data_IF_650244318826
#
_entry.id   IF_650244318826
#
_cell.length_a   1.000
_cell.length_b   1.000
_cell.length_c   1.000
_cell.angle_alpha   90.00
_cell.angle_beta   90.00
_cell.angle_gamma   90.00
#
_symmetry.space_group_name_H-M   'P 1'
#
loop_
_entity.id
_entity.type
_entity.pdbx_description
1 polymer ?
#
# COMPACT_ATOMS: atom_id res chain seq x y z
N UNK A 1 5.17 11.92 -62.15
CA UNK A 1 5.48 11.93 -61.13
C UNK A 1 4.42 11.99 -59.89
N UNK A 2 4.69 10.27 -59.18
CA UNK A 2 4.15 10.49 -57.86
C UNK A 2 4.39 10.65 -56.92
N UNK A 3 3.32 11.65 -56.39
CA UNK A 3 4.36 12.04 -54.23
C UNK A 3 3.14 11.71 -54.23
N UNK A 4 3.59 10.88 -53.08
CA UNK A 4 2.77 9.80 -51.78
C UNK A 4 2.40 10.66 -50.79
N UNK A 5 2.77 11.84 -50.51
CA UNK A 5 1.55 12.71 -49.64
C UNK A 5 2.68 14.34 -49.81
N UNK A 6 1.35 14.82 -49.88
CA UNK A 6 1.61 16.57 -49.95
C UNK A 6 2.09 17.24 -48.31
N UNK A 7 1.66 16.89 -47.53
CA UNK A 7 2.07 17.53 -46.21
C UNK A 7 3.60 16.81 -45.76
N UNK A 8 4.03 17.82 -45.10
CA UNK A 8 5.29 17.43 -44.94
C UNK A 8 5.30 16.57 -43.29
N UNK A 9 6.35 15.37 -43.57
CA UNK A 9 6.10 14.41 -42.48
C UNK A 9 7.13 14.92 -41.75
N UNK A 10 6.41 15.34 -40.23
CA UNK A 10 7.98 15.91 -39.28
C UNK A 10 8.87 14.44 -38.94
N UNK A 11 8.67 12.78 -39.69
CA UNK A 11 9.70 12.00 -39.59
C UNK A 11 10.06 11.76 -40.89
N UNK A 12 11.32 11.99 -41.44
CA UNK A 12 11.47 11.42 -42.31
C UNK A 12 11.91 9.88 -42.73
N UNK A 13 10.95 9.91 -43.74
CA UNK A 13 10.92 8.33 -43.97
C UNK A 13 12.75 7.54 -44.51
N UNK A 14 13.42 8.78 -45.31
CA UNK A 14 15.07 8.14 -44.95
C UNK A 14 15.26 7.56 -44.09
N UNK A 15 14.87 8.13 -42.60
CA UNK A 15 15.93 8.20 -41.74
C UNK A 15 14.78 6.55 -40.87
N UNK A 16 13.63 6.18 -41.09
CA UNK A 16 13.00 4.98 -41.05
C UNK A 16 13.19 3.90 -41.48
N UNK A 17 14.11 3.60 -42.84
CA UNK A 17 14.95 2.94 -43.71
C UNK A 17 16.33 2.61 -43.54
N UNK A 18 16.58 1.03 -43.72
CA UNK A 18 17.83 0.92 -43.39
C UNK A 18 18.48 1.25 -42.08
N UNK A 19 17.73 1.58 -41.20
CA UNK A 19 17.99 1.77 -39.47
C UNK A 19 17.56 1.14 -38.54
N UNK A 20 18.70 0.90 -37.36
CA UNK A 20 17.89 -0.54 -36.49
C UNK A 20 17.19 0.60 -35.71
N UNK A 21 16.41 -0.45 -34.76
CA UNK A 21 14.81 0.45 -34.08
C UNK A 21 15.60 1.14 -32.97
N UNK A 22 16.81 0.89 -32.61
CA UNK A 22 17.64 1.56 -31.65
C UNK A 22 18.01 2.77 -32.15
N UNK A 23 18.38 2.99 -33.30
CA UNK A 23 18.83 4.02 -34.21
C UNK A 23 17.83 4.98 -34.34
N UNK A 24 16.85 4.59 -34.52
CA UNK A 24 15.47 5.15 -35.50
C UNK A 24 14.71 6.21 -33.78
N UNK A 25 14.88 5.17 -33.07
CA UNK A 25 13.94 6.15 -31.79
C UNK A 25 15.42 6.46 -30.55
N UNK A 26 16.78 6.73 -31.17
CA UNK A 26 17.37 7.30 -30.82
C UNK A 26 17.24 9.07 -31.68
N UNK A 27 16.94 9.03 -32.89
CA UNK A 27 17.53 9.98 -33.98
C UNK A 27 15.76 10.37 -34.47
N UNK A 28 15.95 10.03 -35.57
CA UNK A 28 14.67 10.12 -36.35
C UNK A 28 13.54 9.89 -35.98
N UNK A 29 12.91 8.77 -34.89
CA UNK A 29 11.59 8.86 -34.54
C UNK A 29 11.78 9.09 -32.50
N UNK A 30 11.98 9.89 -32.18
CA UNK A 30 12.58 9.73 -31.11
C UNK A 30 11.51 8.73 -29.93
N UNK A 31 11.95 8.03 -28.69
CA UNK A 31 11.12 7.43 -27.78
C UNK A 31 10.30 8.25 -27.27
N UNK A 32 10.67 9.64 -27.00
CA UNK A 32 9.81 10.79 -25.99
C UNK A 32 8.31 10.57 -26.98
N UNK A 33 8.47 11.33 -28.22
CA UNK A 33 7.76 11.42 -28.98
C UNK A 33 6.84 9.95 -29.19
N UNK A 34 7.18 9.21 -29.36
CA UNK A 34 6.47 7.02 -29.52
C UNK A 34 5.80 7.00 -27.98
N UNK A 35 6.42 7.47 -27.21
CA UNK A 35 5.67 7.76 -25.82
C UNK A 35 4.48 8.40 -25.52
N UNK A 36 4.92 10.03 -25.98
CA UNK A 36 3.76 11.08 -25.92
C UNK A 36 2.27 10.16 -26.25
N UNK A 37 2.54 9.70 -27.79
CA UNK A 37 1.69 9.34 -28.84
C UNK A 37 0.81 8.22 -28.36
N UNK A 38 1.49 7.38 -27.57
CA UNK A 38 0.76 5.90 -27.47
C UNK A 38 0.72 5.70 -25.44
N UNK A 39 0.86 6.86 -24.53
CA UNK A 39 1.12 6.22 -23.32
C UNK A 39 -0.36 6.15 -22.95
N UNK A 40 -1.40 7.26 -23.29
CA UNK A 40 -2.69 6.83 -23.15
C UNK A 40 -3.37 5.61 -23.33
N UNK A 41 -2.93 5.32 -24.35
CA UNK A 41 -3.33 3.67 -24.86
C UNK A 41 -2.88 2.51 -24.68
N UNK A 42 -1.24 2.85 -23.75
CA UNK A 42 -0.44 1.83 -22.85
C UNK A 42 -1.13 1.59 -21.55
N UNK A 43 -2.03 3.10 -21.01
CA UNK A 43 -2.74 3.03 -19.68
C UNK A 43 -3.96 2.42 -19.65
N UNK A 44 -4.40 3.10 -20.88
CA UNK A 44 -5.95 2.21 -20.98
C UNK A 44 -5.91 0.55 -21.02
N UNK A 45 -4.82 -0.07 -21.33
CA UNK A 45 -4.67 -1.38 -21.19
C UNK A 45 -4.66 -2.31 -19.90
N UNK A 46 -4.81 -0.83 -18.83
CA UNK A 46 -5.08 -1.56 -17.31
C UNK A 46 -6.16 -0.80 -16.76
N UNK A 47 -7.24 -1.96 -16.29
CA UNK A 47 -8.22 -1.91 -15.97
C UNK A 47 -8.64 -1.61 -14.37
N UNK A 48 -8.53 -0.36 -14.01
CA UNK A 48 -9.07 0.02 -12.80
C UNK A 48 -10.36 -0.25 -12.34
N UNK A 49 -10.96 0.38 -11.17
CA UNK A 49 -12.39 0.40 -10.47
C UNK A 49 -13.19 1.41 -11.08
N UNK A 50 -14.40 1.53 -11.76
CA UNK A 50 -15.13 2.57 -12.49
C UNK A 50 -15.46 3.31 -11.59
N UNK A 51 -14.70 4.38 -10.76
CA UNK A 51 -14.67 5.75 -9.91
C UNK A 51 -13.79 6.95 -10.55
N UNK A 52 -14.80 8.27 -9.69
CA UNK A 52 -13.76 9.36 -10.70
C UNK A 52 -12.13 9.26 -9.72
N UNK A 53 -11.74 8.37 -8.93
CA UNK A 53 -10.56 8.43 -8.73
C UNK A 53 -9.51 7.95 -9.11
N UNK A 54 -10.00 7.09 -9.79
CA UNK A 54 -9.18 6.06 -10.95
C UNK A 54 -9.01 6.97 -12.32
N UNK A 55 -10.31 7.75 -12.61
CA UNK A 55 -10.16 8.95 -13.82
C UNK A 55 -8.82 9.55 -13.96
N UNK A 56 -9.39 10.44 -12.50
CA UNK A 56 -8.33 11.15 -12.07
C UNK A 56 -6.87 10.45 -12.06
N UNK A 57 -6.55 9.39 -11.47
CA UNK A 57 -5.07 8.78 -11.63
C UNK A 57 -4.94 8.56 -12.88
N UNK A 58 -5.53 7.87 -13.50
CA UNK A 58 -5.12 7.67 -15.47
C UNK A 58 -4.64 8.93 -16.01
N UNK A 59 -5.21 9.95 -15.60
CA UNK A 59 -5.18 11.40 -15.74
C UNK A 59 -3.84 11.81 -15.52
N UNK A 60 -3.67 11.63 -14.01
CA UNK A 60 -2.09 12.38 -12.93
C UNK A 60 -0.83 11.23 -13.51
N UNK A 61 -1.09 10.23 -13.98
CA UNK A 61 -0.30 9.64 -14.82
C UNK A 61 0.18 9.66 -15.93
N UNK A 62 -0.71 9.85 -16.86
CA UNK A 62 -0.22 10.70 -18.30
C UNK A 62 0.24 11.72 -18.02
N UNK A 63 -0.15 12.90 -17.38
CA UNK A 63 0.98 13.87 -17.33
C UNK A 63 2.41 14.10 -16.26
N UNK A 64 2.24 12.99 -15.08
CA UNK A 64 3.51 12.91 -14.73
C UNK A 64 4.61 12.43 -15.42
N UNK A 65 3.79 10.85 -15.71
CA UNK A 65 5.42 10.28 -16.95
C UNK A 65 5.98 11.29 -18.21
N UNK A 66 5.37 11.91 -18.41
CA UNK A 66 5.89 12.96 -19.27
C UNK A 66 6.34 13.88 -19.40
N UNK A 67 6.46 14.30 -17.53
CA UNK A 67 7.37 15.57 -17.11
C UNK A 67 8.24 14.78 -16.21
N UNK A 68 9.11 13.56 -16.19
CA UNK A 68 10.20 13.11 -15.82
C UNK A 68 11.19 12.54 -16.34
N UNK A 69 12.19 13.12 -16.55
CA UNK A 69 12.89 12.67 -17.80
C UNK A 69 13.98 11.31 -17.22
N UNK A 70 13.89 11.29 -16.44
CA UNK A 70 14.79 9.69 -15.79
C UNK A 70 13.88 8.77 -16.07
N UNK A 71 12.59 8.79 -15.37
CA UNK A 71 11.65 7.90 -15.76
C UNK A 71 11.61 7.32 -17.29
N UNK A 72 11.30 8.28 -18.03
CA UNK A 72 11.47 7.87 -19.57
C UNK A 72 12.73 6.99 -19.53
N UNK A 73 13.52 8.18 -19.34
CA UNK A 73 14.56 6.79 -19.59
C UNK A 73 15.00 5.53 -18.87
N UNK A 74 14.23 5.43 -18.23
CA UNK A 74 14.52 3.94 -17.54
C UNK A 74 13.62 2.91 -18.26
N UNK A 75 11.89 3.71 -18.47
CA UNK A 75 11.47 3.00 -19.93
C UNK A 75 12.32 2.46 -21.04
N UNK A 76 12.31 3.64 -21.67
CA UNK A 76 13.77 3.54 -22.53
C UNK A 76 14.13 2.56 -22.91
N UNK A 77 15.44 2.54 -22.02
CA UNK A 77 16.33 1.41 -21.64
C UNK A 77 15.60 -0.17 -22.02
N UNK A 78 14.72 -0.35 -21.22
CA UNK A 78 14.43 -1.27 -20.81
C UNK A 78 13.47 -1.96 -22.03
N UNK A 79 12.39 -0.71 -22.58
CA UNK A 79 12.00 -1.42 -23.83
C UNK A 79 13.24 -1.79 -25.12
N UNK A 80 14.36 -0.56 -24.96
CA UNK A 80 15.26 -1.29 -26.54
C UNK A 80 15.60 -2.54 -25.91
N UNK A 81 16.30 -3.30 -24.28
CA UNK A 81 16.38 -4.36 -24.10
C UNK A 81 15.15 -5.57 -24.86
N UNK A 82 14.25 -5.36 -24.48
CA UNK A 82 13.02 -5.92 -24.78
C UNK A 82 12.95 -6.12 -26.52
N UNK A 83 13.06 -5.01 -27.25
CA UNK A 83 13.08 -4.91 -29.00
C UNK A 83 14.15 -5.92 -28.96
N UNK A 84 15.14 -5.44 -28.32
CA UNK A 84 17.14 -6.44 -28.75
C UNK A 84 16.51 -7.76 -28.48
N UNK A 85 16.12 -8.30 -27.71
CA UNK A 85 15.89 -10.01 -27.15
C UNK A 85 14.70 -10.62 -28.26
N UNK A 86 13.66 -9.45 -28.50
CA UNK A 86 12.46 -9.99 -29.47
C UNK A 86 12.67 -9.32 -31.06
N UNK A 87 13.71 -9.94 -31.99
CA UNK A 87 13.96 -9.12 -32.81
C UNK A 87 12.81 -9.07 -33.65
N UNK A 88 12.50 -8.59 -34.89
CA UNK A 88 11.48 -8.29 -35.55
C UNK A 88 12.57 -7.65 -37.11
N UNK A 89 12.44 -9.20 -37.77
CA UNK A 89 13.28 -9.34 -38.93
C UNK A 89 12.26 -8.67 -39.89
N UNK A 90 12.92 -8.03 -41.15
CA UNK A 90 12.45 -7.60 -42.16
C UNK A 90 11.54 -7.03 -42.55
N UNK A 91 10.88 -5.79 -41.21
CA UNK A 91 9.64 -5.64 -40.53
C UNK A 91 9.46 -4.11 -41.82
N UNK A 92 10.21 -3.93 -42.53
CA UNK A 92 10.14 -2.67 -43.65
C UNK A 92 9.51 -3.21 -44.78
N UNK A 93 10.46 -4.35 -44.73
CA UNK A 93 9.90 -5.39 -46.19
C UNK A 93 8.29 -5.71 -46.25
N UNK A 94 8.16 -6.83 -44.96
CA UNK A 94 6.71 -7.38 -44.79
C UNK A 94 5.49 -6.00 -44.70
N UNK A 95 5.77 -4.55 -44.29
CA UNK A 95 4.74 -3.35 -44.27
C UNK A 95 4.68 -3.10 -46.00
N UNK A 96 5.95 -3.29 -46.39
CA UNK A 96 6.08 -2.88 -47.97
C UNK A 96 5.20 -3.88 -48.83
N UNK A 97 5.39 -4.69 -48.66
CA UNK A 97 4.30 -6.08 -49.23
C UNK A 97 3.11 -6.78 -48.82
N UNK A 98 2.18 -5.97 -47.55
CA UNK A 98 1.25 -6.01 -47.23
C UNK A 98 0.04 -5.15 -47.35
N UNK A 99 -1.19 -5.18 -48.34
CA UNK A 99 -1.90 -4.25 -48.58
C UNK A 99 -2.53 -3.89 -47.38
N UNK A 100 -2.77 -5.07 -46.20
CA UNK A 100 -3.36 -5.33 -44.86
C UNK A 100 -2.09 -4.00 -44.05
N UNK A 101 -1.29 -3.99 -44.06
CA UNK A 101 -0.44 -3.17 -43.22
C UNK A 101 -0.12 -1.20 -44.02
N UNK A 102 -0.25 -1.35 -45.24
CA UNK A 102 -0.51 -0.09 -46.08
C UNK A 102 -1.75 0.71 -46.02
N UNK A 103 -2.67 -0.20 -46.15
CA UNK A 103 -3.94 0.82 -46.85
C UNK A 103 -4.84 1.46 -45.71
N UNK A 104 -4.88 1.34 -44.32
CA UNK A 104 -4.91 1.52 -43.10
C UNK A 104 -4.51 3.05 -42.46
N UNK A 105 -3.10 3.06 -43.84
CA UNK A 105 -2.43 4.69 -43.58
C UNK A 105 -2.52 5.19 -44.83
N UNK A 106 -2.13 6.79 -44.35
CA UNK A 106 -2.27 7.83 -45.24
C UNK A 106 -1.18 7.56 -46.45
N UNK A 107 -0.17 7.04 -46.06
CA UNK A 107 1.38 7.15 -46.95
C UNK A 107 2.04 5.36 -46.22
N UNK A 108 3.63 4.96 -46.86
CA UNK A 108 4.10 4.33 -46.65
C UNK A 108 5.14 4.59 -45.28
N UNK A 109 5.31 5.86 -45.08
CA UNK A 109 6.05 6.55 -43.99
C UNK A 109 5.05 6.44 -42.77
N UNK A 110 3.81 6.80 -42.59
CA UNK A 110 3.01 6.60 -41.87
C UNK A 110 2.34 5.12 -41.29
N UNK A 111 2.40 3.74 -42.10
CA UNK A 111 2.70 2.78 -42.11
C UNK A 111 4.25 2.31 -41.10
N UNK A 112 5.21 2.23 -41.46
CA UNK A 112 6.34 2.48 -40.79
C UNK A 112 6.45 3.11 -39.36
N UNK A 113 5.90 4.17 -39.05
CA UNK A 113 5.59 4.98 -38.12
C UNK A 113 4.73 4.15 -36.99
N UNK A 114 3.74 3.67 -37.76
CA UNK A 114 2.45 3.07 -36.82
C UNK A 114 2.91 1.80 -36.45
N UNK A 115 4.34 1.07 -37.23
CA UNK A 115 4.73 -0.10 -36.76
C UNK A 115 5.75 -0.16 -35.58
N UNK A 116 6.12 1.03 -36.05
CA UNK A 116 7.35 1.52 -34.54
C UNK A 116 6.28 1.45 -33.26
N UNK A 117 5.54 2.58 -33.77
CA UNK A 117 4.80 2.66 -32.42
C UNK A 117 4.45 1.25 -31.84
N UNK A 118 3.56 0.41 -32.62
CA UNK A 118 3.18 -1.00 -32.20
C UNK A 118 3.80 -1.62 -31.61
N UNK A 119 4.99 -1.74 -31.81
CA UNK A 119 5.94 -2.31 -31.60
C UNK A 119 6.59 -2.00 -29.95
N UNK A 120 6.58 -0.84 -30.05
CA UNK A 120 6.72 0.03 -28.76
C UNK A 120 6.06 -0.33 -27.68
N UNK A 121 4.71 0.25 -28.24
CA UNK A 121 3.73 0.47 -27.19
C UNK A 121 3.25 -0.76 -26.24
N UNK A 122 4.02 -2.24 -26.92
CA UNK A 122 3.51 -3.31 -26.24
C UNK A 122 4.19 -3.45 -25.17
N UNK A 123 6.07 -3.40 -24.60
CA UNK A 123 6.64 -3.48 -23.81
C UNK A 123 6.21 -2.29 -22.81
N UNK A 124 6.37 -0.96 -23.53
CA UNK A 124 5.55 0.13 -22.73
C UNK A 124 4.61 -0.88 -21.67
N UNK A 125 3.42 -0.38 -22.14
CA UNK A 125 1.98 -1.50 -21.91
C UNK A 125 2.74 -2.31 -20.30
N UNK A 126 3.27 -3.44 -20.89
CA UNK A 126 3.70 -4.22 -19.90
C UNK A 126 4.57 -3.76 -18.73
N UNK A 127 5.53 -2.79 -18.87
CA UNK A 127 6.67 -2.26 -18.03
C UNK A 127 5.31 -1.15 -17.07
N UNK A 128 4.72 -0.70 -17.07
CA UNK A 128 3.80 0.14 -16.19
C UNK A 128 2.64 -0.61 -15.62
N UNK A 129 1.94 -1.58 -16.36
CA UNK A 129 1.51 -2.81 -15.67
C UNK A 129 1.98 -3.50 -14.76
N UNK A 130 3.06 -3.89 -15.08
CA UNK A 130 4.20 -4.87 -13.13
C UNK A 130 4.94 -4.07 -12.47
N UNK A 131 4.45 -2.60 -12.74
CA UNK A 131 5.36 -0.76 -11.91
C UNK A 131 4.03 -0.83 -11.20
N UNK A 132 2.55 -0.87 -11.62
CA UNK A 132 1.52 -0.30 -11.30
C UNK A 132 1.05 -1.32 -10.17
N UNK A 133 1.16 -2.65 -10.23
CA UNK A 133 1.16 -3.99 -9.85
C UNK A 133 2.03 -4.05 -8.25
N UNK A 134 2.97 -3.47 -8.48
CA UNK A 134 3.78 -3.36 -7.68
C UNK A 134 4.00 -1.96 -6.40
N UNK A 135 2.78 -0.79 -7.23
CA UNK A 135 2.40 0.65 -6.49
C UNK A 135 3.65 1.31 -6.69
N UNK A 136 4.35 0.99 -7.84
CA UNK A 136 6.30 1.42 -7.58
C UNK A 136 6.07 3.21 -8.83
N UNK A 137 4.64 3.45 -9.44
CA UNK A 137 5.25 4.35 -10.30
C UNK A 137 5.24 5.93 -9.46
N UNK A 138 4.13 5.83 -8.96
CA UNK A 138 3.52 6.98 -7.69
C UNK A 138 5.03 7.00 -6.93
N UNK A 139 5.59 6.12 -6.13
CA UNK A 139 6.50 6.11 -5.23
C UNK A 139 7.81 7.29 -6.14
N UNK A 140 8.09 6.66 -7.82
CA UNK A 140 8.94 7.21 -8.31
C UNK A 140 8.63 8.99 -8.61
N UNK A 141 8.16 9.46 -9.14
CA UNK A 141 6.91 10.56 -8.61
C UNK A 141 7.39 11.14 -7.16
N UNK A 142 6.96 10.46 -6.17
CA UNK A 142 7.27 10.99 -5.09
C UNK A 142 8.20 11.09 -4.82
N UNK A 143 9.41 10.87 -5.14
CA UNK A 143 11.01 10.31 -4.48
C UNK A 143 11.91 11.51 -5.32
N UNK A 144 11.22 11.25 -6.54
CA UNK A 144 12.19 12.33 -8.21
C UNK A 144 11.53 13.88 -7.55
N UNK A 145 10.34 13.88 -7.03
CA UNK A 145 9.93 15.70 -7.03
C UNK A 145 11.03 15.85 -5.67
N UNK A 146 11.01 15.06 -4.71
CA UNK A 146 11.98 15.21 -3.25
C UNK A 146 13.22 15.52 -3.87
N UNK A 147 14.12 14.82 -4.97
CA UNK A 147 15.39 15.14 -5.13
C UNK A 147 15.67 16.54 -5.84
N UNK A 148 14.51 17.23 -6.07
CA UNK A 148 14.84 18.76 -6.52
C UNK A 148 14.83 19.77 -5.38
N UNK A 149 14.56 19.33 -4.87
CA UNK A 149 14.82 20.19 -3.15
C UNK A 149 15.79 20.42 -2.83
N UNK A 150 17.23 19.76 -3.17
CA UNK A 150 18.73 19.23 -2.89
C UNK A 150 18.72 18.72 -1.50
N UNK A 151 17.56 17.59 -1.16
CA UNK A 151 17.95 16.28 0.01
C UNK A 151 18.61 15.15 -0.54
N UNK A 152 19.77 15.21 -0.02
CA UNK A 152 20.43 13.95 -1.27
C UNK A 152 20.37 12.96 -0.46
N UNK A 153 19.23 12.72 0.78
CA UNK A 153 18.68 11.14 1.00
C UNK A 153 17.85 11.02 0.27
N UNK A 154 17.22 11.63 -0.87
CA UNK A 154 16.05 11.29 -1.65
C UNK A 154 16.56 10.46 -3.01
N UNK A 155 17.94 11.01 -3.28
CA UNK A 155 18.66 10.52 -4.53
C UNK A 155 19.46 9.56 -4.01
N UNK A 156 20.01 9.06 -2.83
CA UNK A 156 19.76 7.38 -2.81
C UNK A 156 18.29 6.58 -2.64
N UNK A 157 17.61 7.31 -2.04
CA UNK A 157 16.24 6.66 -2.66
C UNK A 157 15.92 6.18 -3.58
N UNK A 158 16.08 7.27 -4.69
CA UNK A 158 15.77 6.93 -5.85
C UNK A 158 17.16 6.08 -6.70
N UNK A 159 17.90 6.08 -6.11
CA UNK A 159 19.15 4.90 -6.91
C UNK A 159 18.58 3.93 -6.77
N UNK A 160 18.05 3.26 -5.01
CA UNK A 160 17.65 2.58 -4.73
C UNK A 160 16.27 1.58 -5.59
N UNK A 161 15.04 2.49 -5.99
CA UNK A 161 13.77 2.58 -6.99
C UNK A 161 14.20 1.52 -8.08
N UNK A 162 15.47 2.40 -8.76
CA UNK A 162 16.17 2.37 -9.99
C UNK A 162 17.01 0.96 -10.08
N UNK A 163 17.49 0.31 -9.17
CA UNK A 163 17.94 -0.98 -8.43
C UNK A 163 17.24 -2.22 -8.59
N UNK A 164 16.41 -1.92 -8.11
CA UNK A 164 14.72 -2.90 -8.07
C UNK A 164 14.22 -2.52 -9.21
N UNK A 165 14.48 -1.63 -9.68
CA UNK A 165 13.70 -1.11 -11.54
C UNK A 165 14.27 -2.59 -12.30
N UNK A 166 15.34 -2.59 -12.50
CA UNK A 166 16.43 -2.89 -13.05
C UNK A 166 16.25 -4.84 -13.16
N UNK A 167 16.12 -5.17 -11.55
CA UNK A 167 15.76 -6.39 -11.28
C UNK A 167 14.80 -7.38 -11.87
N UNK A 168 14.63 -8.03 -12.97
CA UNK A 168 14.06 -8.70 -13.82
C UNK A 168 13.18 -9.60 -12.93
N UNK A 169 13.62 -10.06 -12.49
CA UNK A 169 12.99 -11.02 -11.09
C UNK A 169 12.24 -10.61 -10.20
N UNK A 170 12.28 -8.88 -10.34
CA UNK A 170 10.91 -8.24 -9.31
C UNK A 170 10.02 -7.68 -10.24
N UNK A 171 10.34 -7.20 -11.25
CA UNK A 171 9.56 -6.22 -12.20
C UNK A 171 9.77 -7.23 -13.73
N UNK A 172 9.09 -8.52 -13.38
CA UNK A 172 8.82 -9.65 -14.75
C UNK A 172 7.24 -8.77 -15.32
N UNK A 173 7.89 -9.03 -16.74
CA UNK A 173 7.11 -8.13 -18.41
C UNK A 173 6.72 -9.98 -18.92
N UNK A 174 7.48 -10.81 -18.94
CA UNK A 174 7.75 -11.72 -19.57
C UNK A 174 6.29 -12.55 -19.39
N UNK A 175 5.98 -12.80 -18.26
CA UNK A 175 4.54 -13.20 -17.95
C UNK A 175 3.30 -12.69 -18.06
N UNK A 176 3.63 -11.08 -18.70
CA UNK A 176 2.39 -10.28 -18.49
C UNK A 176 1.74 -10.62 -20.20
N UNK A 177 0.54 -10.72 -20.25
CA UNK A 177 0.17 -11.35 -21.55
C UNK A 177 -0.10 -9.69 -22.61
N UNK A 178 -0.35 -10.15 -23.69
CA UNK A 178 0.13 -9.67 -24.85
C UNK A 178 -1.45 -7.90 -24.54
N UNK A 179 -0.27 -6.87 -24.33
CA UNK A 179 -1.27 -5.49 -24.48
C UNK A 179 -2.76 -5.32 -25.10
N UNK A 180 -3.99 -5.17 -24.25
CA UNK A 180 -5.03 -4.62 -25.36
C UNK A 180 -5.84 -3.76 -24.32
N UNK A 181 -6.96 -3.09 -24.82
CA UNK A 181 -7.73 -2.21 -23.77
C UNK A 181 -8.10 -2.92 -23.01
N UNK A 182 -8.31 -2.40 -21.86
CA UNK A 182 -8.77 -3.20 -20.41
C UNK A 182 -8.48 -4.75 -19.88
N UNK A 183 -7.01 -5.22 -20.70
CA UNK A 183 -6.60 -6.12 -20.74
C UNK A 183 -6.09 -6.44 -19.22
N UNK A 184 -5.72 -5.89 -18.43
CA UNK A 184 -5.35 -5.92 -16.93
C UNK A 184 -5.99 -5.61 -16.11
N UNK A 185 -6.15 -6.52 -15.30
CA UNK A 185 -7.07 -6.37 -13.91
C UNK A 185 -6.35 -5.94 -13.25
N UNK A 186 -6.49 -4.45 -12.78
CA UNK A 186 -6.05 -3.81 -11.31
C UNK A 186 -6.65 -3.79 -10.54
N UNK A 187 -5.47 -4.56 -9.31
CA UNK A 187 -6.31 -4.35 -8.16
C UNK A 187 -6.63 -3.20 -7.33
N UNK A 188 -7.57 -3.26 -6.10
CA UNK A 188 -7.72 -1.94 -5.70
C UNK A 188 -6.34 -1.62 -4.78
N UNK A 189 -5.66 -2.24 -4.67
CA UNK A 189 -3.86 -1.60 -4.38
C UNK A 189 -3.20 -1.16 -4.94
N UNK A 190 -3.59 -1.25 -6.19
CA UNK A 190 -3.16 -0.34 -7.49
C UNK A 190 -3.11 0.94 -7.48
N UNK A 191 -3.99 1.43 -6.86
CA UNK A 191 -4.45 3.01 -6.60
C UNK A 191 -3.92 3.76 -4.59
N UNK A 192 -2.80 2.53 -4.30
CA UNK A 192 -2.07 3.36 -3.07
C UNK A 192 -1.31 4.19 -3.28
N UNK A 193 -1.33 5.56 -2.30
CA UNK A 193 -0.49 6.26 -2.19
C UNK A 193 0.38 5.58 -1.41
N UNK A 194 1.54 5.48 -1.99
CA UNK A 194 2.31 4.88 -1.22
C UNK A 194 4.03 5.17 -1.38
N UNK A 195 4.55 5.94 -0.75
CA UNK A 195 6.63 6.90 -0.34
C UNK A 195 7.45 5.92 -0.73
N UNK A 196 7.45 5.03 -0.15
CA UNK A 196 9.08 4.27 -0.04
C UNK A 196 9.09 3.30 -1.09
N UNK A 197 9.83 3.37 -2.18
CA UNK A 197 10.20 2.37 -3.20
C UNK A 197 9.75 1.21 -2.94
N UNK A 198 8.89 0.58 -3.63
CA UNK A 198 8.75 -0.87 -3.56
C UNK A 198 7.99 -1.87 -2.69
N UNK A 199 7.61 -0.85 -1.27
CA UNK A 199 7.10 -1.16 0.12
C UNK A 199 6.32 -2.30 -0.22
N UNK A 200 5.25 -1.96 -1.14
CA UNK A 200 4.38 -3.35 -1.24
C UNK A 200 5.18 -4.63 -1.81
N UNK A 201 5.57 -4.44 -2.46
CA UNK A 201 6.72 -5.76 -2.97
C UNK A 201 7.36 -5.86 -1.48
N UNK A 202 8.12 -5.31 -0.82
CA UNK A 202 9.38 -5.84 0.36
C UNK A 202 7.97 -6.43 1.48
N UNK A 203 6.75 -5.39 1.77
CA UNK A 203 5.83 -5.93 2.35
C UNK A 203 5.38 -7.87 2.13
N UNK A 204 5.03 -8.41 1.10
CA UNK A 204 4.62 -9.42 0.51
C UNK A 204 5.81 -10.24 0.54
N UNK A 205 7.25 -9.82 0.67
CA UNK A 205 8.57 -10.48 0.69
C UNK A 205 8.59 -11.15 2.13
N UNK A 206 8.98 -10.35 3.18
CA UNK A 206 8.51 -9.83 4.58
C UNK A 206 7.47 -11.16 5.18
N UNK A 207 6.32 -10.76 4.78
CA UNK A 207 5.49 -11.76 4.93
C UNK A 207 5.14 -13.17 4.82
N UNK A 208 6.10 -13.39 3.54
CA UNK A 208 6.10 -14.51 2.93
C UNK A 208 6.88 -15.50 4.45
N UNK A 209 7.78 -15.36 5.07
CA UNK A 209 8.53 -15.44 5.64
C UNK A 209 7.44 -15.93 7.60
N UNK A 210 6.11 -15.26 7.58
CA UNK A 210 5.38 -15.61 8.38
C UNK A 210 5.15 -16.77 9.35
N UNK A 211 4.72 -17.61 8.71
CA UNK A 211 4.90 -19.09 8.94
C UNK A 211 5.83 -19.72 9.74
N UNK A 212 7.33 -19.33 9.07
CA UNK A 212 8.46 -20.04 9.49
C UNK A 212 8.65 -18.88 11.07
N UNK A 213 8.53 -17.57 10.93
CA UNK A 213 8.72 -17.02 12.02
C UNK A 213 7.80 -17.32 13.09
N UNK A 214 6.26 -17.96 12.84
CA UNK A 214 5.42 -18.50 14.01
C UNK A 214 6.03 -19.85 14.66
N UNK A 215 6.64 -20.75 13.57
CA UNK A 215 6.78 -22.24 14.11
C UNK A 215 8.06 -22.21 15.03
N UNK A 216 9.17 -20.79 14.37
CA UNK A 216 10.24 -20.84 15.48
C UNK A 216 10.23 -20.42 16.52
N UNK A 217 9.27 -19.33 16.75
CA UNK A 217 8.24 -18.84 18.16
C UNK A 217 7.67 -19.57 19.02
N UNK A 218 6.77 -20.87 18.55
CA UNK A 218 6.29 -21.92 19.51
C UNK A 218 7.59 -22.69 19.49
N UNK A 219 8.59 -22.79 18.88
CA UNK A 219 9.38 -24.10 19.68
C UNK A 219 10.34 -23.17 20.80
N UNK A 220 10.41 -22.13 20.97
CA UNK A 220 10.37 -21.00 21.79
C UNK A 220 9.71 -20.62 23.04
N UNK A 221 8.58 -21.11 23.06
CA UNK A 221 7.55 -21.40 23.72
C UNK A 221 7.44 -22.65 24.62
N UNK A 222 8.14 -23.42 24.51
CA UNK A 222 8.36 -24.68 25.04
C UNK A 222 9.51 -24.64 25.96
N UNK A 223 9.95 -24.17 25.88
CA UNK A 223 11.49 -23.29 26.85
C UNK A 223 10.76 -22.12 28.16
N UNK A 224 10.17 -23.06 29.09
CA UNK A 224 9.46 -22.39 30.16
C UNK A 224 10.71 -21.35 31.08
N UNK A 225 12.00 -21.24 30.26
CA UNK A 225 12.91 -20.15 30.98
C UNK A 225 12.80 -19.31 30.34
N UNK A 226 12.36 -18.94 29.27
CA UNK A 226 11.89 -18.31 28.34
C UNK A 226 10.57 -17.23 28.32
N UNK A 227 9.86 -17.75 29.29
CA UNK A 227 8.36 -17.18 29.44
C UNK A 227 7.98 -16.20 30.72
N UNK A 228 7.42 -15.26 30.59
CA UNK A 228 7.02 -14.31 31.67
C UNK A 228 6.14 -15.03 32.65
N UNK A 229 6.04 -15.94 33.71
CA UNK A 229 5.09 -16.02 34.19
C UNK A 229 3.99 -15.08 34.52
N UNK A 230 4.18 -13.71 34.70
CA UNK A 230 3.01 -12.76 35.01
C UNK A 230 2.36 -12.78 33.56
N UNK A 231 2.61 -13.09 32.49
CA UNK A 231 1.92 -12.42 31.19
C UNK A 231 1.51 -13.91 30.33
N UNK A 232 2.32 -15.12 30.25
CA UNK A 232 2.23 -15.97 30.21
C UNK A 232 2.88 -15.81 28.58
N UNK A 233 3.77 -14.71 28.23
CA UNK A 233 4.28 -14.64 26.86
C UNK A 233 5.99 -14.64 27.56
N UNK A 234 6.27 -14.69 26.03
CA UNK A 234 8.08 -14.95 25.99
C UNK A 234 8.12 -13.67 26.42
N UNK A 235 9.61 -13.32 27.38
CA UNK A 235 10.23 -11.91 27.51
C UNK A 235 10.58 -11.32 26.09
N UNK A 236 10.25 -10.45 26.86
CA UNK A 236 11.07 -8.96 25.52
C UNK A 236 12.37 -9.43 24.53
N UNK A 237 13.29 -9.62 26.03
CA UNK A 237 14.53 -9.59 25.58
C UNK A 237 14.92 -10.94 24.33
N UNK A 238 13.78 -12.44 24.65
CA UNK A 238 13.54 -13.36 23.96
C UNK A 238 13.30 -13.09 22.86
N UNK A 239 12.30 -11.88 22.16
CA UNK A 239 12.06 -12.14 21.00
C UNK A 239 13.06 -10.92 20.75
N UNK A 240 13.51 -9.88 21.16
CA UNK A 240 14.73 -9.29 20.48
C UNK A 240 15.46 -10.05 19.59
N UNK A 241 16.47 -10.81 20.45
CA UNK A 241 17.44 -11.54 20.02
C UNK A 241 16.98 -12.68 18.99
N UNK A 242 16.27 -13.18 19.11
CA UNK A 242 15.17 -13.92 18.11
C UNK A 242 15.30 -13.48 16.74
N UNK A 243 14.84 -11.93 16.58
CA UNK A 243 14.58 -11.02 15.44
C UNK A 243 15.44 -10.29 15.34
N UNK A 244 17.08 -10.31 15.58
CA UNK A 244 18.33 -10.24 15.46
C UNK A 244 18.37 -11.14 14.14
N UNK A 245 18.41 -12.50 14.68
CA UNK A 245 18.88 -13.59 14.12
C UNK A 245 17.80 -14.53 12.71
N UNK A 246 16.49 -14.06 13.21
CA UNK A 246 15.52 -13.71 12.05
C UNK A 246 15.90 -12.94 10.60
N UNK A 247 16.25 -11.70 11.03
CA UNK A 247 16.41 -10.38 9.83
C UNK A 247 17.55 -10.95 8.94
N UNK A 248 18.85 -11.20 9.56
CA UNK A 248 19.72 -11.94 9.25
C UNK A 248 19.54 -13.16 8.27
N UNK A 249 18.60 -14.12 8.58
CA UNK A 249 18.43 -15.43 7.84
C UNK A 249 17.26 -14.54 6.39
N UNK A 250 16.51 -13.64 6.67
CA UNK A 250 15.60 -13.17 5.68
C UNK A 250 15.72 -12.62 4.81
N UNK A 251 17.47 -11.76 5.54
CA UNK A 251 18.51 -10.59 4.05
C UNK A 251 19.34 -11.74 3.58
N UNK A 252 19.82 -12.46 4.47
CA UNK A 252 20.54 -14.31 3.25
C UNK A 252 19.24 -14.44 2.27
N UNK A 253 18.37 -14.57 2.35
CA UNK A 253 16.90 -15.33 1.53
C UNK A 253 16.47 -14.37 0.77
N UNK A 254 16.82 -12.94 0.90
CA UNK A 254 15.93 -12.25 -0.20
C UNK A 254 17.82 -10.27 -0.23
N UNK A 255 18.74 -11.07 -0.71
CA UNK A 255 19.77 -10.37 -0.37
C UNK A 255 19.48 -8.69 -1.42
N UNK A 256 18.46 -8.43 -1.97
CA UNK A 256 17.80 -6.85 -2.16
C UNK A 256 17.22 -6.53 -0.94
N UNK A 257 17.23 -6.74 0.02
CA UNK A 257 17.06 -5.84 1.81
C UNK A 257 18.30 -6.11 1.93
N UNK A 258 19.37 -6.30 2.18
CA UNK A 258 20.11 -6.32 3.08
C UNK A 258 20.89 -4.94 3.11
N UNK A 259 21.08 -4.42 1.90
CA UNK A 259 21.68 -3.11 1.87
C UNK A 259 19.95 -2.12 1.70
N UNK A 260 19.14 -2.15 1.27
CA UNK A 260 17.78 -1.39 1.48
C UNK A 260 18.15 -0.33 1.83
N UNK A 261 17.55 1.01 2.14
CA UNK A 261 16.97 2.02 3.06
C UNK A 261 16.40 1.51 3.93
N UNK A 262 15.30 0.64 3.90
CA UNK A 262 14.66 0.02 5.24
C UNK A 262 15.60 0.24 6.65
N UNK A 263 16.42 -0.27 6.49
CA UNK A 263 17.60 0.37 7.60
C UNK A 263 17.87 1.86 8.08
N UNK A 264 17.82 2.73 7.54
CA UNK A 264 17.88 4.42 7.48
C UNK A 264 16.50 4.80 8.31
N UNK A 265 16.59 5.19 9.89
CA UNK A 265 15.30 5.69 10.10
C UNK A 265 14.69 6.63 9.62
N UNK A 266 14.90 7.48 8.85
CA UNK A 266 13.95 8.68 8.24
C UNK A 266 13.62 7.47 6.93
N UNK A 267 13.89 6.25 6.52
CA UNK A 267 13.33 6.02 5.17
C UNK A 267 12.59 4.95 5.78
N UNK A 268 12.68 4.03 6.97
CA UNK A 268 12.01 3.44 7.17
C UNK A 268 10.91 3.78 7.83
N UNK A 269 10.64 5.36 8.28
CA UNK A 269 9.32 6.00 8.07
C UNK A 269 8.63 6.11 7.27
N UNK A 270 8.84 6.21 6.38
CA UNK A 270 8.20 6.32 4.91
C UNK A 270 7.23 4.90 4.55
N UNK A 271 8.36 3.62 5.22
CA UNK A 271 7.97 2.28 5.03
C UNK A 271 6.44 2.05 5.68
N UNK A 272 6.97 2.44 7.26
CA UNK A 272 5.90 2.16 8.18
C UNK A 272 4.89 3.19 7.82
N UNK A 273 4.23 4.18 6.88
CA UNK A 273 3.47 4.98 6.58
C UNK A 273 2.46 4.20 5.76
N UNK A 274 3.46 3.39 4.88
CA UNK A 274 2.82 2.76 3.59
C UNK A 274 2.28 1.36 4.12
N UNK A 275 3.25 0.36 5.70
CA UNK A 275 2.34 -0.16 6.38
C UNK A 275 1.55 -0.06 6.49
N UNK A 276 0.72 1.08 6.89
CA UNK A 276 -0.15 1.41 7.55
C UNK A 276 -1.43 1.75 6.50
N UNK A 277 -1.11 2.25 5.30
CA UNK A 277 -1.77 2.86 4.15
C UNK A 277 -2.46 1.39 3.62
N UNK A 278 -1.21 0.47 3.30
CA UNK A 278 -1.76 -1.35 3.19
C UNK A 278 -2.60 -1.57 3.76
N UNK A 279 -2.73 -1.74 5.18
CA UNK A 279 -3.64 -2.18 5.91
C UNK A 279 -4.63 -1.83 6.13
N UNK A 280 -4.88 -0.41 6.32
CA UNK A 280 -6.67 0.75 6.15
C UNK A 280 -7.15 0.34 4.92
N UNK A 281 -5.97 0.23 3.51
CA UNK A 281 -7.02 -0.22 2.52
C UNK A 281 -7.50 -1.43 2.05
N UNK A 282 -7.33 -2.46 2.78
CA UNK A 282 -7.34 -3.73 2.78
C UNK A 282 -9.03 -3.84 3.25
N UNK A 283 -9.80 -2.99 4.12
CA UNK A 283 -11.26 -2.80 4.85
C UNK A 283 -12.16 -1.76 4.06
N UNK A 284 -11.30 -1.31 3.48
CA UNK A 284 -12.04 -0.34 2.66
C UNK A 284 -12.45 1.24 3.07
N UNK A 285 -12.59 1.45 4.02
CA UNK A 285 -12.53 2.28 5.02
C UNK A 285 -11.21 3.15 5.17
N UNK A 286 -11.29 4.14 4.12
CA UNK A 286 -9.91 4.99 4.24
C UNK A 286 -10.01 5.87 5.15
N UNK A 287 -10.82 6.27 6.55
CA UNK A 287 -10.99 6.98 6.99
C UNK A 287 -10.20 6.90 8.73
N UNK A 288 -9.46 5.89 8.74
CA UNK A 288 -8.48 5.34 9.80
C UNK A 288 -6.78 5.07 9.69
N UNK A 289 -6.52 5.70 8.46
CA UNK A 289 -4.80 5.79 8.80
C UNK A 289 -4.65 6.70 10.07
N UNK A 290 -4.65 7.82 10.18
CA UNK A 290 -4.21 8.35 11.28
C UNK A 290 -4.16 7.91 12.89
N UNK A 291 -5.33 7.18 12.35
CA UNK A 291 -5.59 6.73 14.16
C UNK A 291 -4.86 5.39 14.44
N UNK A 292 -4.58 4.52 13.20
CA UNK A 292 -3.88 3.43 13.56
C UNK A 292 -2.29 3.76 13.85
N UNK A 293 -1.84 4.86 12.55
CA UNK A 293 -0.79 5.41 12.91
C UNK A 293 -0.34 5.76 14.22
N UNK A 294 -1.14 5.86 15.08
CA UNK A 294 -0.97 6.67 16.63
C UNK A 294 -1.25 5.70 17.54
N UNK A 295 -2.16 4.73 17.24
CA UNK A 295 -2.28 3.60 17.90
C UNK A 295 -1.13 2.50 17.96
N UNK A 296 -0.41 2.66 16.96
CA UNK A 296 0.62 1.57 16.34
C UNK A 296 2.17 2.09 17.17
N UNK A 297 2.01 3.63 17.09
CA UNK A 297 3.23 4.18 17.62
C UNK A 297 3.60 4.37 19.17
N UNK A 298 1.84 4.30 19.52
CA UNK A 298 1.76 4.33 21.59
C UNK A 298 2.35 2.61 21.52
N UNK A 299 1.91 1.68 20.98
CA UNK A 299 1.84 0.18 20.83
C UNK A 299 3.43 -0.44 21.11
N UNK A 300 4.30 0.39 19.78
CA UNK A 300 5.30 -0.25 19.77
C UNK A 300 6.32 0.51 20.00
N UNK A 301 6.18 1.96 20.40
CA UNK A 301 7.18 3.05 20.64
C UNK A 301 8.13 3.52 19.31
N UNK A 302 8.39 4.87 19.25
CA UNK A 302 9.01 5.58 17.88
C UNK A 302 10.35 4.95 17.60
N UNK A 303 10.71 4.10 18.11
CA UNK A 303 12.03 3.68 17.99
C UNK A 303 12.17 1.98 17.58
N UNK A 304 11.29 1.45 17.92
CA UNK A 304 10.42 0.10 17.29
C UNK A 304 9.84 -0.19 16.14
N UNK A 305 9.10 1.16 15.70
CA UNK A 305 8.15 1.42 14.50
C UNK A 305 8.98 1.36 13.33
N UNK A 306 10.12 2.13 13.74
CA UNK A 306 11.44 2.48 12.09
C UNK A 306 11.85 1.09 12.00
N UNK A 307 11.68 -0.05 12.96
CA UNK A 307 12.45 -1.58 12.16
C UNK A 307 11.16 -2.16 11.59
N UNK A 308 11.42 -2.29 10.23
CA UNK A 308 10.71 -2.86 9.69
C UNK A 308 10.20 -4.68 10.01
N UNK A 309 10.93 -5.26 10.38
CA UNK A 309 10.84 -7.19 10.62
C UNK A 309 9.97 -7.00 12.24
N UNK A 310 10.56 -5.87 12.72
CA UNK A 310 9.81 -6.13 14.23
C UNK A 310 8.35 -5.50 14.01
N UNK A 311 8.27 -4.76 13.13
CA UNK A 311 6.41 -4.31 13.03
C UNK A 311 5.78 -5.37 12.31
N UNK A 312 6.48 -5.73 11.24
CA UNK A 312 5.68 -7.06 10.58
C UNK A 312 5.71 -8.21 11.40
N UNK A 313 6.36 -8.54 12.40
CA UNK A 313 6.36 -9.57 13.85
C UNK A 313 5.09 -9.06 14.87
N UNK A 314 5.29 -7.99 14.86
CA UNK A 314 4.19 -7.26 16.01
C UNK A 314 2.85 -7.78 15.49
N UNK A 315 3.05 -7.27 14.14
CA UNK A 315 1.62 -7.23 13.67
C UNK A 315 1.09 -8.80 13.46
N UNK A 316 2.15 -9.81 12.95
CA UNK A 316 1.37 -11.22 12.71
C UNK A 316 0.56 -11.56 14.12
N UNK A 317 1.89 -11.36 15.47
CA UNK A 317 1.02 -11.38 16.76
C UNK A 317 0.04 -10.75 16.95
N UNK A 318 -0.44 -9.38 16.64
CA UNK A 318 -1.27 -8.71 17.18
C UNK A 318 -2.01 -8.04 16.86
N UNK A 319 -2.48 -8.21 15.23
CA UNK A 319 -2.96 -7.85 14.01
C UNK A 319 -4.62 -7.88 14.56
N UNK A 320 -5.12 -8.85 15.31
CA UNK A 320 -7.10 -8.93 16.26
C UNK A 320 -6.73 -7.98 17.49
N UNK A 321 -6.24 -7.70 17.74
CA UNK A 321 -5.98 -6.79 19.10
C UNK A 321 -5.81 -5.39 18.92
N UNK A 322 -4.63 -4.96 17.72
CA UNK A 322 -4.96 -3.74 17.25
C UNK A 322 -5.98 -3.56 16.52
N UNK A 323 -6.70 -4.49 15.54
CA UNK A 323 -7.58 -3.82 14.90
C UNK A 323 -9.15 -3.80 15.76
N UNK A 324 -9.13 -4.17 16.90
CA UNK A 324 -9.78 -4.32 18.29
C UNK A 324 -9.59 -2.81 18.54
N UNK A 325 -8.66 -2.66 18.95
CA UNK A 325 -8.14 -1.43 19.48
C UNK A 325 -8.77 -0.02 18.57
N UNK A 326 -8.19 -0.02 17.09
CA UNK A 326 -8.43 0.63 15.84
C UNK A 326 -10.58 0.65 16.06
N UNK A 327 -11.02 -0.39 16.12
CA UNK A 327 -13.01 -0.17 16.06
C UNK A 327 -13.05 0.22 17.65
N UNK A 328 -11.97 0.11 18.62
CA UNK A 328 -12.87 0.98 19.74
C UNK A 328 -12.54 2.43 19.62
N UNK A 329 -11.75 2.69 19.42
CA UNK A 329 -10.77 4.22 19.09
C UNK A 329 -12.20 5.17 17.85
N UNK A 330 -12.93 4.05 17.24
CA UNK A 330 -13.67 4.56 16.02
C UNK A 330 -14.67 5.24 16.80
N UNK A 331 -15.31 4.29 17.95
CA UNK A 331 -16.09 4.26 18.39
C UNK A 331 -16.54 5.52 19.69
N UNK A 332 -15.54 5.92 19.93
CA UNK A 332 -15.22 7.09 21.00
C UNK A 332 -14.06 7.75 20.20
N UNK A 333 -13.86 8.83 19.03
CA UNK A 333 -12.85 9.23 18.94
C UNK A 333 -12.04 10.52 19.64
N UNK A 334 -13.25 10.96 20.63
CA UNK A 334 -13.00 11.89 21.80
C UNK A 334 -11.92 11.52 22.31
N UNK A 335 -11.76 9.97 22.99
CA UNK A 335 -10.26 9.80 23.09
C UNK A 335 -9.15 9.70 22.62
N UNK A 336 -9.46 9.98 21.68
CA UNK A 336 -8.10 9.51 21.11
C UNK A 336 -7.52 11.61 20.79
N UNK A 337 -8.70 12.26 20.35
CA UNK A 337 -8.22 13.70 20.59
C UNK A 337 -7.64 14.17 21.73
N UNK A 338 -8.22 13.14 22.86
CA UNK A 338 -7.50 13.78 23.92
C UNK A 338 -6.11 13.21 24.04
N UNK A 339 -5.86 11.92 23.77
CA UNK A 339 -4.71 11.78 23.67
C UNK A 339 -3.43 12.35 22.73
N UNK A 340 -4.10 12.99 21.47
CA UNK A 340 -3.35 13.69 21.01
C UNK A 340 -3.02 15.47 21.59
N UNK A 341 -4.08 15.83 22.31
CA UNK A 341 -3.95 17.06 22.95
C UNK A 341 -2.76 17.16 24.41
N UNK A 342 -2.87 15.65 24.97
CA UNK A 342 -2.31 15.58 26.19
C UNK A 342 -1.13 14.76 26.19
N UNK A 343 -0.85 14.10 25.14
CA UNK A 343 0.40 13.61 24.91
C UNK A 343 0.21 11.81 25.62
N UNK A 344 1.58 11.31 25.45
CA UNK A 344 1.20 10.31 25.37
C UNK A 344 1.46 9.91 27.23
N UNK A 345 1.78 10.72 28.15
CA UNK A 345 1.61 10.84 29.43
C UNK A 345 0.06 10.11 29.65
N UNK A 346 -0.78 10.66 29.12
CA UNK A 346 -2.29 10.21 29.82
C UNK A 346 -2.20 8.79 29.72
N UNK A 347 -1.19 7.68 28.90
CA UNK A 347 -1.64 6.72 28.79
C UNK A 347 -0.91 5.60 29.56
N UNK A 348 -0.51 5.91 31.05
CA UNK A 348 0.10 5.61 32.38
C UNK A 348 0.20 4.33 32.06
N UNK A 349 1.37 3.78 30.97
CA UNK A 349 1.38 2.18 31.07
C UNK A 349 0.96 1.66 29.64
N UNK A 350 -0.56 1.14 29.93
CA UNK A 350 -1.22 0.54 28.55
C UNK A 350 -2.45 1.63 28.49
N UNK A 351 -1.96 1.24 26.69
CA UNK A 351 -3.16 2.15 25.73
C UNK A 351 -4.69 0.96 25.58
N UNK A 352 -4.42 -0.20 25.82
CA UNK A 352 -5.21 -1.04 25.73
C UNK A 352 -6.12 -0.68 26.83
N UNK A 353 -5.52 -0.63 28.02
CA UNK A 353 -5.89 -0.19 29.68
C UNK A 353 -6.72 1.09 29.62
N UNK A 354 -6.42 2.07 29.55
CA UNK A 354 -6.72 3.27 29.49
C UNK A 354 -7.94 3.79 28.77
N UNK A 355 -7.62 3.08 27.15
CA UNK A 355 -9.02 3.02 25.80
C UNK A 355 -10.09 2.24 26.06
N UNK A 356 -9.75 1.19 27.21
CA UNK A 356 -11.02 0.19 27.96
C UNK A 356 -11.74 0.93 28.73
N UNK A 357 -11.18 1.70 29.60
CA UNK A 357 -11.21 2.55 30.67
C UNK A 357 -12.12 3.51 30.61
N UNK A 358 -11.48 4.11 29.45
CA UNK A 358 -12.08 5.27 28.99
C UNK A 358 -13.76 5.49 28.17
N UNK A 359 -13.88 3.93 26.89
CA UNK A 359 -14.68 4.13 26.17
C UNK A 359 -16.08 3.44 27.81
N UNK A 360 -15.45 2.46 28.36
CA UNK A 360 -16.80 2.09 28.95
C UNK A 360 -16.86 2.78 29.83
N UNK A 361 -16.50 4.08 30.18
CA UNK A 361 -16.68 5.18 31.64
C UNK A 361 -17.71 5.77 30.36
N UNK A 362 -17.57 6.13 29.01
CA UNK A 362 -18.33 6.77 28.24
C UNK A 362 -19.61 6.30 27.74
N UNK A 363 -19.59 4.44 27.97
CA UNK A 363 -20.61 3.66 27.81
C UNK A 363 -21.61 3.84 29.17
N UNK A 364 -21.34 3.98 29.65
CA UNK A 364 -22.00 4.20 31.62
C UNK A 364 -22.51 5.45 31.64
N UNK A 365 -21.22 6.36 31.37
CA UNK A 365 -22.47 7.75 31.38
C UNK A 365 -23.52 8.02 30.38
N UNK A 366 -23.09 7.27 29.14
CA UNK A 366 -24.87 7.77 28.31
C UNK A 366 -25.92 7.07 28.44
N UNK A 367 -25.67 6.39 29.54
CA UNK A 367 -27.25 5.32 29.86
C UNK A 367 -27.57 6.23 31.21
N UNK A 368 -26.49 7.18 31.44
CA UNK A 368 -27.19 8.13 32.57
C UNK A 368 -27.87 9.30 32.33
N UNK A 369 -27.81 9.54 30.57
CA UNK A 369 -28.10 10.18 30.19
C UNK A 369 -29.61 10.83 30.32
N UNK A 370 -30.56 11.52 29.86
CA UNK A 370 -31.89 11.79 29.56
C UNK A 370 -32.74 10.96 28.25
N UNK A 371 -33.40 9.78 28.68
CA UNK A 371 -33.66 8.82 27.87
C UNK A 371 -35.30 9.27 28.01
N UNK A 372 -35.70 10.36 28.50
CA UNK A 372 -36.95 10.50 28.61
C UNK A 372 -37.89 10.73 27.88
N UNK A 373 -39.33 9.82 27.64
CA UNK A 373 -40.43 9.34 26.56
C UNK A 373 -40.60 8.55 25.40
N UNK A 374 -41.35 7.79 24.75
CA UNK A 374 -41.66 6.64 24.36
C UNK A 374 -40.92 6.66 22.63
N UNK A 375 -40.22 7.72 22.67
CA UNK A 375 -39.63 7.99 21.18
C UNK A 375 -37.99 7.66 21.43
N UNK A 376 -37.95 7.61 22.97
CA UNK A 376 -36.14 6.85 23.40
C UNK A 376 -36.11 5.89 23.36
N UNK A 377 -37.24 4.46 22.98
CA UNK A 377 -36.65 3.04 23.14
C UNK A 377 -35.83 2.34 21.57
N UNK A 378 -35.40 3.24 21.17
CA UNK A 378 -34.48 3.11 19.66
C UNK A 378 -33.04 3.77 20.49
N UNK A 379 -33.16 4.61 21.20
CA UNK A 379 -31.65 5.22 22.02
C UNK A 379 -31.37 4.03 22.45
N UNK A 380 -32.00 3.38 23.48
CA UNK A 380 -32.08 2.17 24.85
C UNK A 380 -31.18 1.30 23.51
N UNK A 381 -31.66 0.77 22.60
CA UNK A 381 -31.30 -0.32 21.72
C UNK A 381 -30.40 -0.10 21.14
N UNK A 382 -30.13 0.92 20.79
CA UNK A 382 -28.76 1.71 20.23
C UNK A 382 -27.69 1.38 21.12
N UNK A 383 -28.02 1.88 22.23
CA UNK A 383 -26.67 2.46 23.17
C UNK A 383 -26.45 0.67 23.66
N UNK A 384 -27.50 -0.34 23.59
CA UNK A 384 -27.22 -1.45 23.82
C UNK A 384 -26.48 -2.55 23.02
N UNK A 385 -26.93 -1.97 21.22
CA UNK A 385 -25.95 -2.69 20.16
C UNK A 385 -24.63 -2.09 20.52
N UNK A 386 -24.13 -0.49 20.87
CA UNK A 386 -22.88 -0.09 20.92
C UNK A 386 -22.36 -1.00 22.00
N UNK A 387 -22.92 -1.38 23.33
CA UNK A 387 -22.30 -1.95 24.52
C UNK A 387 -22.09 -3.18 23.85
N UNK A 388 -22.82 -4.20 23.25
CA UNK A 388 -22.51 -5.11 22.96
C UNK A 388 -21.00 -5.86 22.10
N UNK A 389 -21.38 -4.49 21.06
CA UNK A 389 -20.40 -4.38 20.08
C UNK A 389 -18.59 -4.42 21.03
N UNK A 390 -18.34 -2.98 21.82
CA UNK A 390 -17.55 -2.63 22.78
C UNK A 390 -17.27 -4.09 23.83
N UNK A 391 -18.18 -4.86 24.22
CA UNK A 391 -17.82 -5.66 25.22
C UNK A 391 -17.33 -6.48 23.85
N UNK A 392 -17.94 -6.59 22.91
CA UNK A 392 -16.80 -8.03 22.29
C UNK A 392 -15.51 -7.74 21.60
N UNK A 393 -15.63 -6.26 21.23
CA UNK A 393 -13.89 -5.98 21.01
C UNK A 393 -13.29 -5.98 22.08
N UNK A 394 -13.41 -5.98 23.35
CA UNK A 394 -12.50 -5.88 24.40
C UNK A 394 -12.08 -7.31 24.67
N UNK A 395 -12.98 -8.52 24.48
CA UNK A 395 -12.63 -9.66 24.57
C UNK A 395 -11.62 -10.38 23.61
N UNK A 396 -11.45 -9.34 22.04
CA UNK A 396 -10.03 -9.75 22.08
C UNK A 396 -8.56 -9.37 21.95
N UNK A 397 -8.78 -8.34 23.19
CA UNK A 397 -7.80 -7.11 23.63
C UNK A 397 -7.80 -8.19 25.42
N UNK A 398 -6.14 -9.21 25.17
CA UNK A 398 -6.23 -10.13 26.09
C UNK A 398 -5.46 -9.13 27.48
N UNK A 399 -4.76 -7.83 27.49
CA UNK A 399 -4.46 -7.62 28.39
C UNK A 399 -5.26 -6.59 29.04
N UNK A 400 -6.53 -6.74 28.87
CA UNK A 400 -7.54 -5.82 29.98
C UNK A 400 -8.75 -6.45 30.20
N UNK A 401 -8.87 -7.69 30.15
CA UNK A 401 -9.96 -8.45 30.32
C UNK A 401 -10.79 -8.26 31.75
N UNK A 402 -10.13 -8.11 33.01
CA UNK A 402 -10.55 -8.21 34.22
C UNK A 402 -10.78 -6.65 34.43
N UNK A 403 -10.50 -5.50 33.72
CA UNK A 403 -10.90 -4.11 34.47
C UNK A 403 -12.41 -4.21 34.95
N UNK A 404 -12.13 -3.46 36.81
CA UNK A 404 -13.79 -3.44 37.42
C UNK A 404 -14.94 -2.85 36.34
N UNK A 405 -14.27 -1.73 35.73
CA UNK A 405 -15.65 -0.94 35.30
C UNK A 405 -16.06 -1.80 33.86
N UNK A 406 -15.49 -2.76 33.34
CA UNK A 406 -15.96 -3.50 32.29
C UNK A 406 -16.99 -4.73 32.93
N UNK A 407 -16.39 -5.20 34.10
CA UNK A 407 -17.60 -5.92 34.73
C UNK A 407 -18.63 -5.50 34.98
N UNK A 408 -19.15 -4.04 35.37
CA UNK A 408 -19.84 -3.16 35.74
C UNK A 408 -20.58 -3.09 34.31
N UNK A 409 -20.28 -3.05 33.43
CA UNK A 409 -20.55 -2.57 31.64
C UNK A 409 -21.33 -4.03 31.68
N UNK A 410 -21.18 -4.64 31.49
CA UNK A 410 -21.46 -6.12 31.38
C UNK A 410 -22.52 -6.50 32.13
N UNK A 411 -22.85 -6.54 33.68
CA UNK A 411 -23.76 -5.98 34.56
C UNK A 411 -25.28 -5.03 34.15
N UNK A 412 -24.72 -3.82 33.59
CA UNK A 412 -25.53 -2.71 33.36
C UNK A 412 -26.25 -3.66 32.22
N UNK A 413 -25.36 -3.56 30.77
CA UNK A 413 -26.16 -4.29 29.47
C UNK A 413 -26.91 -5.33 29.84
N UNK A 414 -26.94 -6.37 30.72
CA UNK A 414 -27.55 -7.62 31.39
C UNK A 414 -28.62 -7.18 31.35
N UNK A 415 -28.84 -5.98 32.68
CA UNK A 415 -29.90 -5.79 33.41
C UNK A 415 -30.82 -4.96 32.24
N UNK A 416 -30.19 -3.94 31.77
CA UNK A 416 -30.93 -3.42 30.62
C UNK A 416 -32.03 -4.28 29.56
N UNK A 417 -30.71 -5.25 29.26
CA UNK A 417 -31.10 -6.38 28.29
C UNK A 417 -32.77 -7.15 28.61
N UNK A 418 -32.37 -7.67 30.00
CA UNK A 418 -33.72 -8.46 30.86
C UNK A 418 -34.98 -7.21 31.23
N UNK A 419 -34.86 -5.91 30.63
CA UNK A 419 -36.06 -5.09 30.98
C UNK A 419 -37.17 -5.41 31.95
N UNK A 420 -36.78 -5.88 33.08
CA UNK A 420 -37.60 -6.09 34.19
C UNK A 420 -37.21 -5.44 35.70
N UNK A 421 -35.72 -4.44 35.19
CA UNK A 421 -35.09 -3.60 36.06
C UNK A 421 -35.94 -2.15 35.25
N UNK A 422 -36.32 -1.18 36.10
CA UNK A 422 -36.67 0.49 35.76
C UNK A 422 -35.07 1.03 35.64
N UNK A 423 -35.05 1.94 34.01
CA UNK A 423 -34.05 2.38 33.80
C UNK A 423 -33.13 3.57 34.66
N UNK A 424 -34.29 3.74 35.86
CA UNK A 424 -34.10 4.96 36.73
C UNK A 424 -33.01 3.74 37.52
N UNK A 425 -33.63 3.33 38.38
CA UNK A 425 -32.65 2.01 39.27
C UNK A 425 -31.50 1.72 38.53
N UNK A 426 -31.42 1.29 37.32
CA UNK A 426 -30.10 1.41 36.79
C UNK A 426 -28.77 2.14 36.98
N UNK A 427 -29.62 3.36 36.66
CA UNK A 427 -29.07 4.15 36.71
C UNK A 427 -28.71 5.16 38.12
N UNK A 428 -28.89 4.63 39.16
CA UNK A 428 -28.70 5.06 40.31
C UNK A 428 -27.27 4.03 40.58
N UNK A 429 -27.41 2.59 40.07
CA UNK A 429 -26.29 1.48 40.47
C UNK A 429 -25.02 1.97 39.64
N UNK A 430 -25.40 2.48 38.37
CA UNK A 430 -23.98 3.41 37.82
C UNK A 430 -23.61 4.30 38.56
N UNK A 431 -24.52 5.45 39.11
CA UNK A 431 -23.81 6.04 40.42
C UNK A 431 -23.55 5.89 41.92
N UNK A 432 -23.76 4.88 42.04
CA UNK A 432 -23.00 4.11 43.08
C UNK A 432 -21.36 3.99 43.24
#
# INVERSE_FOLDING_TARGET
MTIETLSGSDVPTSGLLDGSLTRIVNSTYPFEKILQQELLWCLSCMKYPSNDESINYIKTLNEKILKHPNFIECLKKRVLEWVEENPTSNWQYKIASSKQNLYPYPSFSAALQAHVRTLFRKPIARILCALERLSAIKTFFCVSDQTKSKNGNYEKLLKFWEQIYIDEKIVKIEDIPSPKPDGYNMMAGSLLDLEFPFSFYIMKQIDSFKRHYEEEITILQKDNGKIDAKTNELYDYVIEDHLKDFKNKLFMSIPQLKNSPLEWEWASELYFNDFVTVIVSKDGEKKNKKMLTLILRLLIGTDKMCQPIFLHSYWWRNANEVLALLQLAQISPIIIKDIEIQGNAIVRGSLEKYLIKEVTKLMLQRICGNFEGSENAHLIDKWQHDVTKVLYLVNKITKAKNLPDLQLLRIVNDLVAAKTIPLDSIKEIVQL
#
